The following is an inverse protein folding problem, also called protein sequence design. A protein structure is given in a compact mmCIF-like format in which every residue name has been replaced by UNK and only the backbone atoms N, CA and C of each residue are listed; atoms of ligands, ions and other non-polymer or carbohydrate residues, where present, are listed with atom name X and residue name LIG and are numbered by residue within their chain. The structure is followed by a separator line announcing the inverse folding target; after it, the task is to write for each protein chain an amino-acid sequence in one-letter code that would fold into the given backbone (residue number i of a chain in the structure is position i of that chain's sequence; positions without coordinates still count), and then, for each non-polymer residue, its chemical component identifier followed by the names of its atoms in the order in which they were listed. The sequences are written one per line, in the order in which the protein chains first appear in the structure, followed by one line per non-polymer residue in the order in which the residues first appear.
data_IF_158590758260
#
_entry.id   IF_158590758260
#
_cell.length_a   1.000
_cell.length_b   1.000
_cell.length_c   1.000
_cell.angle_alpha   90.00
_cell.angle_beta   90.00
_cell.angle_gamma   90.00
#
_symmetry.space_group_name_H-M   'P 1'
#
loop_
_entity.id
_entity.type
_entity.pdbx_description
1 polymer ?
#
# COMPACT_ATOMS: atom_id res chain seq x y z
N UNK A 1 -12.54 -26.39 17.64
CA UNK A 1 -13.68 -25.52 17.71
C UNK A 1 -13.53 -24.94 16.41
N UNK A 2 -14.23 -24.56 15.44
CA UNK A 2 -14.04 -24.08 14.03
C UNK A 2 -15.03 -22.62 14.47
N UNK A 3 -13.86 -21.66 14.08
CA UNK A 3 -13.50 -19.93 14.41
C UNK A 3 -14.03 -19.63 12.85
N UNK A 4 -15.07 -18.69 12.26
CA UNK A 4 -15.40 -18.21 10.97
C UNK A 4 -15.13 -16.74 11.53
N UNK A 5 -14.33 -15.81 10.41
CA UNK A 5 -14.43 -14.33 10.72
C UNK A 5 -15.50 -14.02 9.18
N UNK A 6 -15.98 -13.74 8.99
CA UNK A 6 -16.91 -12.60 7.79
C UNK A 6 -16.64 -11.46 8.06
N UNK A 7 -16.00 -10.74 7.23
CA UNK A 7 -16.10 -9.13 7.20
C UNK A 7 -16.58 -8.76 5.81
N UNK A 8 -17.62 -7.68 6.57
CA UNK A 8 -18.51 -7.33 5.36
C UNK A 8 -17.79 -5.68 5.24
N UNK A 9 -16.72 -5.46 4.40
CA UNK A 9 -16.08 -4.07 4.00
C UNK A 9 -16.81 -3.75 2.98
N UNK A 10 -16.80 -2.33 3.68
CA UNK A 10 -17.49 -1.19 3.15
C UNK A 10 -19.39 -1.41 3.17
N UNK A 11 -19.61 -1.96 4.48
CA UNK A 11 -21.54 -2.14 4.65
C UNK A 11 -22.05 -1.17 5.56
N UNK A 12 -20.70 -0.53 6.19
CA UNK A 12 -20.97 0.39 7.43
C UNK A 12 -21.23 1.81 6.28
N UNK A 13 -22.41 2.79 6.60
CA UNK A 13 -22.61 3.66 6.05
C UNK A 13 -23.69 4.55 6.84
N UNK A 14 -23.45 6.20 6.51
CA UNK A 14 -24.53 6.81 7.54
C UNK A 14 -25.99 7.04 7.06
N UNK A 15 -26.49 7.39 7.30
CA UNK A 15 -27.90 7.56 7.81
C UNK A 15 -28.41 8.30 6.12
N UNK A 16 -29.56 7.84 5.05
CA UNK A 16 -29.58 8.36 3.96
C UNK A 16 -30.71 8.87 4.01
N UNK A 17 -30.87 10.27 4.33
CA UNK A 17 -32.43 11.05 4.04
C UNK A 17 -33.86 10.94 2.97
N UNK A 18 -33.35 10.08 1.60
CA UNK A 18 -34.28 9.43 0.58
C UNK A 18 -34.15 7.87 0.86
N UNK A 19 -34.14 7.39 2.47
CA UNK A 19 -34.60 6.23 2.05
C UNK A 19 -35.13 6.33 3.83
N UNK A 20 -35.25 7.65 3.81
CA UNK A 20 -36.13 8.14 5.56
C UNK A 20 -35.31 8.24 6.85
N UNK A 21 -33.76 8.23 6.45
CA UNK A 21 -33.41 7.77 7.31
C UNK A 21 -32.63 6.68 7.78
N UNK A 22 -32.60 5.68 7.01
CA UNK A 22 -32.03 4.47 7.08
C UNK A 22 -30.42 4.57 6.69
N UNK A 23 -29.62 3.66 7.45
CA UNK A 23 -28.63 3.27 6.65
C UNK A 23 -29.08 2.38 6.02
N UNK A 24 -28.12 1.94 5.00
CA UNK A 24 -28.15 1.10 3.85
C UNK A 24 -28.71 -0.25 4.51
N UNK A 25 -27.34 -0.62 5.34
CA UNK A 25 -28.00 -1.66 6.29
C UNK A 25 -29.24 -2.07 6.50
N UNK A 26 -30.04 -1.23 7.30
CA UNK A 26 -31.22 -1.08 7.59
C UNK A 26 -32.29 -0.97 6.97
N UNK A 27 -31.66 -0.38 5.24
CA UNK A 27 -32.68 -1.11 4.28
C UNK A 27 -32.63 -1.81 3.42
N UNK A 28 -31.51 -3.07 3.27
CA UNK A 28 -31.35 -3.92 2.98
C UNK A 28 -31.97 -5.21 3.52
N UNK A 29 -32.59 -6.06 2.56
CA UNK A 29 -33.03 -7.49 3.69
C UNK A 29 -32.01 -8.53 3.48
N UNK A 30 -31.86 -8.36 4.80
CA UNK A 30 -30.49 -9.49 5.46
C UNK A 30 -31.32 -10.16 6.43
N UNK A 31 -32.21 -11.36 5.49
CA UNK A 31 -32.79 -11.84 6.65
C UNK A 31 -32.01 -12.74 7.63
N UNK A 32 -31.00 -13.61 6.55
CA UNK A 32 -29.65 -14.14 7.59
C UNK A 32 -28.56 -13.35 8.41
N UNK A 33 -28.40 -12.62 7.96
CA UNK A 33 -27.52 -11.62 8.90
C UNK A 33 -28.43 -11.06 10.01
N UNK A 34 -29.81 -11.26 9.81
CA UNK A 34 -30.50 -10.76 10.66
C UNK A 34 -30.89 -11.30 11.92
N UNK A 35 -31.12 -12.94 11.10
CA UNK A 35 -31.30 -14.05 11.95
C UNK A 35 -29.91 -14.38 13.29
N UNK A 36 -28.65 -14.13 12.93
CA UNK A 36 -27.15 -14.44 13.33
C UNK A 36 -27.39 -13.40 14.31
N UNK A 37 -27.62 -12.25 14.10
CA UNK A 37 -27.38 -11.53 14.84
C UNK A 37 -28.39 -11.22 16.19
N UNK A 38 -29.40 -11.69 15.87
CA UNK A 38 -30.91 -11.95 17.23
C UNK A 38 -30.40 -13.26 17.87
N UNK A 39 -29.50 -13.85 17.04
CA UNK A 39 -28.99 -15.18 17.59
C UNK A 39 -27.60 -14.84 18.94
N UNK A 40 -26.71 -14.27 18.51
CA UNK A 40 -25.72 -14.41 18.91
C UNK A 40 -25.53 -12.36 20.10
N UNK A 41 -24.49 -12.29 19.98
CA UNK A 41 -24.12 -10.75 20.59
C UNK A 41 -23.31 -9.74 19.74
N UNK A 42 -23.87 -8.74 19.84
CA UNK A 42 -24.02 -7.38 19.25
C UNK A 42 -22.65 -6.46 19.68
N UNK A 43 -22.23 -5.70 19.15
CA UNK A 43 -21.12 -4.52 19.96
C UNK A 43 -20.25 -3.86 18.96
N UNK A 44 -19.76 -3.12 19.62
CA UNK A 44 -18.90 -1.59 18.77
C UNK A 44 -17.51 -2.31 18.59
N UNK A 45 -16.82 -2.04 17.37
CA UNK A 45 -15.52 -2.44 17.88
C UNK A 45 -14.63 -1.47 16.89
N UNK A 46 -13.54 -0.73 17.66
CA UNK A 46 -12.57 0.21 17.25
C UNK A 46 -11.94 -0.73 16.31
N UNK A 47 -12.10 -0.63 14.66
CA UNK A 47 -11.04 -1.11 14.22
C UNK A 47 -9.55 -0.12 13.60
N UNK A 48 -10.00 0.98 14.21
CA UNK A 48 -8.43 1.90 13.69
C UNK A 48 -7.84 2.56 14.64
N UNK A 49 -6.83 2.51 15.50
CA UNK A 49 -6.64 2.71 16.59
C UNK A 49 -6.44 4.08 16.37
N UNK A 50 -6.49 5.46 17.72
CA UNK A 50 -6.00 6.86 17.29
C UNK A 50 -4.73 6.75 16.90
N UNK A 51 -4.25 7.71 16.04
CA UNK A 51 -3.16 7.81 15.49
C UNK A 51 -2.71 7.51 14.62
N UNK A 52 -3.61 5.99 13.89
CA UNK A 52 -3.54 5.46 12.62
C UNK A 52 -4.50 6.12 11.60
N UNK A 53 -3.91 5.71 10.09
CA UNK A 53 -4.38 5.98 9.04
C UNK A 53 -5.54 5.12 8.88
N UNK A 54 -6.56 5.23 8.01
CA UNK A 54 -8.03 4.71 7.96
C UNK A 54 -7.51 4.36 7.07
N UNK A 55 -7.50 3.03 6.81
CA UNK A 55 -6.98 1.95 5.90
C UNK A 55 -7.30 0.04 6.63
N UNK A 56 -7.29 -0.56 4.98
CA UNK A 56 -7.78 -1.63 5.12
C UNK A 56 -7.28 -2.53 6.19
N UNK A 57 -5.99 -2.44 6.00
CA UNK A 57 -4.87 -3.11 6.70
C UNK A 57 -4.50 -3.32 7.69
N UNK A 58 -4.57 -2.03 8.40
CA UNK A 58 -4.88 -1.55 9.82
C UNK A 58 -6.22 -2.19 10.62
N UNK A 59 -7.14 -1.97 9.84
CA UNK A 59 -8.50 -2.40 10.21
C UNK A 59 -8.12 -3.99 10.52
N UNK A 60 -8.06 -4.64 9.62
CA UNK A 60 -7.60 -6.16 9.53
C UNK A 60 -7.09 -6.65 10.44
N UNK A 61 -5.57 -6.27 10.93
CA UNK A 61 -4.79 -6.71 11.89
C UNK A 61 -5.57 -6.10 13.22
N UNK A 62 -6.36 -5.15 13.15
CA UNK A 62 -6.75 -5.02 14.55
C UNK A 62 -8.24 -6.02 14.41
N UNK A 63 -8.85 -6.28 13.70
CA UNK A 63 -10.02 -7.44 13.86
C UNK A 63 -9.67 -8.79 14.07
N UNK A 64 -8.36 -9.43 13.20
CA UNK A 64 -6.95 -10.34 13.51
C UNK A 64 -6.33 -10.26 15.12
N UNK A 65 -6.53 -9.46 16.30
CA UNK A 65 -6.70 -9.24 17.27
C UNK A 65 -4.52 -8.64 17.62
N UNK A 66 -4.42 -8.37 16.56
CA UNK A 66 -2.72 -7.49 16.71
C UNK A 66 -2.68 -6.32 17.34
N UNK A 67 -1.40 -5.68 18.14
CA UNK A 67 -1.47 -4.63 18.76
C UNK A 67 -0.34 -3.89 17.64
N UNK A 68 -1.75 -2.82 17.12
CA UNK A 68 -1.20 -2.09 16.01
C UNK A 68 -0.08 -1.58 16.10
N UNK A 69 -0.18 -0.41 17.32
CA UNK A 69 1.14 0.19 17.97
C UNK A 69 2.29 -0.39 18.09
N UNK A 70 2.61 -1.99 18.20
CA UNK A 70 3.77 -2.40 18.48
C UNK A 70 3.96 -3.15 16.97
N UNK A 71 3.59 -3.33 16.29
CA UNK A 71 3.39 -4.65 14.94
C UNK A 71 2.97 -3.81 13.90
N UNK A 72 2.72 -2.94 13.69
CA UNK A 72 2.34 -2.23 12.29
C UNK A 72 3.74 -0.94 12.06
N UNK A 73 4.19 -1.64 11.01
CA UNK A 73 5.94 -0.73 10.07
C UNK A 73 5.05 -0.36 9.05
N UNK A 74 3.95 -0.05 8.62
CA UNK A 74 2.88 0.27 6.83
C UNK A 74 3.40 -0.30 6.16
N UNK A 75 2.83 -0.36 4.72
CA UNK A 75 2.26 -0.67 4.19
C UNK A 75 2.88 -2.05 3.22
N UNK A 76 4.20 -1.34 3.22
CA UNK A 76 5.77 -1.75 2.10
C UNK A 76 5.73 -3.14 2.48
N UNK A 77 5.90 -3.43 4.17
CA UNK A 77 6.58 -4.16 4.71
C UNK A 77 5.11 -5.91 4.54
N UNK A 78 3.87 -5.20 4.57
CA UNK A 78 3.06 -6.16 4.26
C UNK A 78 2.90 -6.69 3.04
N UNK A 79 3.12 -5.51 1.97
CA UNK A 79 3.52 -5.91 0.44
C UNK A 79 4.86 -6.52 0.08
N UNK A 80 5.87 -6.73 0.55
CA UNK A 80 6.82 -7.70 0.79
C UNK A 80 6.29 -9.22 1.46
N UNK A 81 6.22 -8.90 2.23
CA UNK A 81 5.27 -10.87 2.66
C UNK A 81 4.49 -10.96 1.83
N UNK A 82 3.70 -10.07 1.35
CA UNK A 82 2.78 -10.60 0.68
C UNK A 82 3.08 -11.73 -0.93
N UNK A 83 4.42 -11.03 -1.51
CA UNK A 83 5.02 -10.82 -2.83
C UNK A 83 5.92 -12.16 -2.04
N UNK A 84 6.60 -12.89 -0.96
CA UNK A 84 7.33 -13.31 -0.58
C UNK A 84 8.81 -12.93 -0.94
N UNK A 85 9.10 -12.03 -0.31
CA UNK A 85 10.37 -10.51 -0.35
C UNK A 85 10.15 -10.89 1.14
N UNK A 86 11.27 -11.62 1.59
CA UNK A 86 11.84 -12.16 3.05
C UNK A 86 13.04 -10.55 3.42
N UNK A 87 12.64 -9.76 4.05
CA UNK A 87 13.37 -8.17 4.02
C UNK A 87 14.59 -8.89 5.15
N UNK A 88 15.42 -8.25 5.08
CA UNK A 88 16.50 -8.34 5.85
C UNK A 88 16.52 -7.37 6.44
N UNK A 89 17.44 -7.27 8.30
CA UNK A 89 17.77 -5.93 9.35
C UNK A 89 17.96 -4.62 8.44
N UNK A 90 17.64 -3.66 9.05
CA UNK A 90 18.12 -2.72 7.99
C UNK A 90 17.58 -2.50 6.78
N UNK A 91 16.75 -2.82 6.00
CA UNK A 91 16.24 -2.99 4.72
C UNK A 91 14.55 -2.68 5.08
N UNK A 92 14.42 -1.32 4.23
CA UNK A 92 12.98 -0.77 4.10
C UNK A 92 12.64 -0.99 3.20
N UNK A 93 11.24 -1.62 3.44
CA UNK A 93 10.84 -1.29 2.24
C UNK A 93 9.79 -0.42 2.06
N UNK A 94 8.66 -0.30 0.61
CA UNK A 94 7.69 0.63 0.20
C UNK A 94 7.09 0.12 -0.46
N UNK A 95 5.50 0.28 -0.32
CA UNK A 95 4.52 0.00 -1.30
C UNK A 95 5.07 1.03 -2.82
N UNK A 96 5.26 0.48 -3.86
CA UNK A 96 5.44 1.36 -4.89
C UNK A 96 4.55 1.41 -6.13
N UNK A 97 3.62 2.17 -6.37
CA UNK A 97 2.87 2.43 -7.53
C UNK A 97 3.77 2.61 -8.72
N UNK A 98 3.29 2.22 -9.84
CA UNK A 98 2.95 2.55 -11.28
C UNK A 98 2.06 3.67 -11.24
N UNK A 99 2.22 4.73 -11.88
CA UNK A 99 1.10 6.17 -11.59
C UNK A 99 1.13 6.36 -12.93
N UNK A 100 -0.06 7.46 -13.58
CA UNK A 100 0.37 8.15 -14.73
C UNK A 100 0.55 9.54 -14.19
N UNK A 101 2.02 10.29 -14.77
CA UNK A 101 1.59 11.46 -15.07
C UNK A 101 1.62 12.33 -16.28
N UNK A 102 0.60 13.17 -16.28
CA UNK A 102 0.05 14.30 -17.22
C UNK A 102 0.57 15.53 -17.13
N UNK A 103 1.58 16.04 -17.74
CA UNK A 103 2.66 17.36 -17.49
C UNK A 103 3.20 17.31 -15.83
N UNK A 104 2.32 18.36 -14.97
CA UNK A 104 3.05 17.98 -13.55
C UNK A 104 2.12 17.29 -12.69
N UNK A 105 0.70 16.76 -13.27
CA UNK A 105 -0.35 16.65 -12.29
C UNK A 105 -0.43 14.95 -12.09
N UNK A 106 -0.48 14.30 -11.37
CA UNK A 106 -0.99 12.91 -10.76
C UNK A 106 -2.62 12.74 -11.88
N UNK A 107 -2.44 12.33 -12.95
CA UNK A 107 -3.35 12.08 -13.79
C UNK A 107 -4.32 10.61 -13.18
N UNK A 108 -3.32 9.44 -13.01
CA UNK A 108 -4.21 8.84 -12.36
C UNK A 108 -3.10 7.84 -11.29
N UNK A 109 -3.24 7.45 -10.25
CA UNK A 109 -2.55 6.23 -9.21
C UNK A 109 -2.17 4.61 -9.46
N UNK A 110 -2.97 4.43 -11.14
CA UNK A 110 -3.02 2.78 -11.23
C UNK A 110 -2.40 2.62 -12.75
N UNK A 111 -2.01 3.81 -13.45
CA UNK A 111 -1.58 3.72 -15.01
C UNK A 111 -2.69 3.04 -15.78
N UNK A 112 -3.40 3.93 -15.69
CA UNK A 112 -5.32 3.59 -16.30
C UNK A 112 -5.33 2.01 -16.14
N UNK A 113 -5.26 1.31 -15.04
CA UNK A 113 -5.56 -0.18 -14.68
C UNK A 113 -4.51 -1.00 -15.13
N UNK A 114 -3.34 -0.53 -15.45
CA UNK A 114 -2.15 -1.40 -16.06
C UNK A 114 -2.17 -3.07 -15.72
N UNK A 115 -2.45 -3.89 -16.88
CA UNK A 115 -2.03 -5.50 -16.35
C UNK A 115 -0.34 -6.15 -15.67
N UNK A 116 -0.75 -6.94 -14.78
CA UNK A 116 0.23 -7.47 -14.13
C UNK A 116 1.41 -7.45 -15.14
N UNK A 117 1.55 -8.29 -16.41
CA UNK A 117 2.45 -8.81 -17.07
C UNK A 117 2.86 -6.88 -18.36
N UNK A 118 2.31 -6.25 -18.28
CA UNK A 118 2.68 -5.11 -18.65
C UNK A 118 3.69 -4.03 -17.33
N UNK A 119 3.05 -4.17 -16.69
CA UNK A 119 3.95 -3.10 -15.50
C UNK A 119 5.31 -4.46 -15.19
N UNK A 120 5.27 -5.76 -15.12
CA UNK A 120 6.65 -6.33 -14.95
C UNK A 120 7.32 -6.37 -15.89
N UNK A 121 7.28 -5.93 -17.67
CA UNK A 121 8.23 -5.22 -18.10
C UNK A 121 8.74 -3.99 -17.70
N UNK A 122 8.04 -3.16 -16.82
CA UNK A 122 8.55 -1.68 -16.32
C UNK A 122 9.14 -1.72 -15.79
N UNK A 123 8.68 -2.71 -14.06
CA UNK A 123 9.77 -2.78 -13.22
C UNK A 123 10.78 -3.48 -13.58
N UNK A 124 10.95 -4.71 -14.35
CA UNK A 124 12.30 -5.12 -14.61
C UNK A 124 13.06 -4.21 -15.20
N UNK A 125 12.44 -3.32 -16.44
CA UNK A 125 13.30 -2.15 -16.65
C UNK A 125 14.02 -1.56 -15.90
N UNK A 126 13.24 -0.92 -14.50
CA UNK A 126 13.60 0.08 -13.68
C UNK A 126 14.32 -0.68 -13.05
N UNK A 127 14.47 -1.85 -12.85
CA UNK A 127 15.23 -2.74 -11.73
C UNK A 127 16.83 -2.77 -12.31
N UNK A 128 16.61 -2.92 -14.06
CA UNK A 128 18.00 -2.85 -14.76
C UNK A 128 18.55 -1.40 -14.73
N UNK A 129 17.82 -0.52 -14.88
CA UNK A 129 18.70 0.96 -15.04
C UNK A 129 18.79 1.52 -13.54
N UNK A 130 17.81 1.22 -12.30
CA UNK A 130 18.05 2.10 -11.32
C UNK A 130 18.65 1.36 -10.35
N UNK A 131 18.31 -0.05 -10.09
CA UNK A 131 18.65 -0.79 -9.05
C UNK A 131 19.84 -1.19 -8.99
N UNK A 132 20.55 -1.58 -7.91
CA UNK A 132 21.87 -1.34 -7.40
C UNK A 132 21.66 -3.05 -5.78
N UNK A 133 22.97 -2.43 -5.65
CA UNK A 133 23.40 -3.33 -4.14
C UNK A 133 22.17 -2.18 -2.59
N UNK A 134 21.78 -1.06 -3.19
CA UNK A 134 21.58 -0.49 -1.92
C UNK A 134 19.31 -0.47 -1.98
N UNK A 135 19.22 -0.42 -3.70
CA UNK A 135 17.87 -0.19 -4.34
C UNK A 135 17.31 -1.30 -5.02
N UNK A 136 16.07 -2.14 -4.95
CA UNK A 136 16.11 -2.81 -5.46
C UNK A 136 14.18 -3.02 -5.55
N UNK A 137 13.87 -3.24 -6.92
CA UNK A 137 12.38 -3.31 -7.47
C UNK A 137 11.72 -4.51 -7.49
N UNK A 138 10.91 -4.82 -7.05
CA UNK A 138 9.67 -6.24 -7.39
C UNK A 138 8.97 -5.80 -7.55
N UNK A 139 8.29 -7.13 -8.30
CA UNK A 139 7.16 -6.69 -8.98
C UNK A 139 5.95 -7.18 -8.34
N UNK A 140 5.14 -6.58 -8.39
CA UNK A 140 3.55 -7.07 -7.44
C UNK A 140 2.15 -7.35 -8.29
N UNK A 141 1.36 -6.97 -8.27
CA UNK A 141 0.12 -7.38 -8.81
C UNK A 141 -0.65 -5.87 -9.51
N UNK A 142 -0.66 -5.94 -11.00
CA UNK A 142 -1.11 -4.33 -11.70
C UNK A 142 -0.19 -3.21 -11.34
N UNK A 143 -0.64 -2.75 -10.99
CA UNK A 143 0.10 -0.90 -10.29
C UNK A 143 0.54 -1.09 -9.28
N UNK A 144 0.68 -2.08 -8.40
CA UNK A 144 0.96 -2.15 -6.93
C UNK A 144 2.40 -2.99 -6.76
N UNK A 145 3.68 -2.65 -6.92
CA UNK A 145 4.90 -2.58 -6.35
C UNK A 145 5.63 -2.67 -5.60
N UNK A 146 6.92 -3.27 -5.02
CA UNK A 146 7.62 -3.21 -3.63
C UNK A 146 9.01 -2.35 -4.18
N UNK A 147 9.37 -1.49 -3.82
CA UNK A 147 10.17 -0.52 -3.34
C UNK A 147 11.23 -0.85 -2.17
N UNK A 148 12.48 -1.77 -2.11
CA UNK A 148 13.33 -1.88 -0.72
C UNK A 148 14.37 -1.30 -1.07
N UNK A 149 14.76 -0.62 0.11
CA UNK A 149 16.31 0.66 0.08
C UNK A 149 16.77 -0.26 1.47
N UNK A 150 18.02 -0.57 0.98
CA UNK A 150 18.88 -1.18 2.20
C UNK A 150 19.57 0.42 2.95
N UNK A 151 19.32 0.09 3.97
CA UNK A 151 19.45 1.03 5.08
C UNK A 151 18.64 2.17 5.05
N UNK A 152 17.76 2.41 4.20
CA UNK A 152 16.55 3.92 4.26
C UNK A 152 16.34 3.75 5.37
N UNK A 153 15.95 5.12 5.68
CA UNK A 153 15.41 5.80 6.88
C UNK A 153 13.74 5.55 6.84
N UNK A 154 13.07 4.95 7.96
CA UNK A 154 11.60 5.17 7.53
C UNK A 154 10.63 6.83 8.01
N UNK A 155 11.54 7.45 8.72
CA UNK A 155 11.07 8.78 9.20
C UNK A 155 11.21 9.75 8.35
N UNK A 156 10.27 9.54 6.74
CA UNK A 156 9.95 10.10 5.75
C UNK A 156 8.37 10.54 5.56
N UNK A 157 7.95 11.83 5.38
CA UNK A 157 6.29 11.87 5.12
C UNK A 157 6.37 11.38 3.56
N UNK A 158 5.24 10.76 2.89
CA UNK A 158 4.78 10.71 1.71
C UNK A 158 3.50 10.39 1.54
N UNK A 159 3.23 11.06 0.61
CA UNK A 159 1.49 10.95 0.12
C UNK A 159 1.06 9.92 -0.62
N UNK A 160 -0.05 8.99 -0.24
CA UNK A 160 -0.29 7.96 -1.18
C UNK A 160 -1.22 8.43 -2.34
N UNK A 161 -0.90 8.23 -3.48
CA UNK A 161 -1.13 8.95 -4.53
C UNK A 161 -2.65 8.68 -5.01
N UNK A 162 -3.17 7.87 -4.06
CA UNK A 162 -4.51 7.82 -4.35
C UNK A 162 -6.02 8.26 -3.75
N UNK A 163 -4.88 9.31 -2.84
CA UNK A 163 -5.65 10.75 -1.91
C UNK A 163 -5.56 12.15 -2.71
N UNK A 164 -4.60 12.20 -3.91
CA UNK A 164 -4.18 13.13 -4.61
C UNK A 164 -4.74 12.85 -6.12
N UNK A 165 -5.28 12.83 -6.34
CA UNK A 165 -5.69 12.68 -8.20
C UNK A 165 -5.84 14.18 -8.38
N UNK A 166 -5.02 14.68 -9.91
CA UNK A 166 -5.35 15.31 -10.41
C UNK A 166 -4.47 16.49 -9.45
N UNK A 167 -3.77 16.40 -8.06
CA UNK A 167 -2.76 17.62 -7.79
C UNK A 167 -1.36 17.36 -9.12
N UNK A 168 -0.33 18.26 -8.66
CA UNK A 168 0.67 18.93 -9.11
C UNK A 168 1.61 17.87 -7.95
N UNK A 169 2.61 16.66 -8.95
CA UNK A 169 3.36 16.08 -8.14
C UNK A 169 4.31 16.70 -7.47
N UNK A 170 4.84 17.44 -8.11
CA UNK A 170 6.42 18.15 -7.57
C UNK A 170 6.20 18.31 -5.58
N UNK A 171 4.91 19.34 -4.97
CA UNK A 171 4.91 19.49 -3.89
C UNK A 171 4.87 18.48 -2.83
N UNK A 172 4.40 17.06 -3.41
CA UNK A 172 4.09 15.99 -3.15
C UNK A 172 5.11 14.82 -3.14
N UNK A 173 6.42 15.76 -3.48
CA UNK A 173 7.83 14.79 -3.31
C UNK A 173 8.07 14.22 -1.95
N UNK A 174 8.75 13.42 -1.40
CA UNK A 174 9.09 12.63 -0.47
C UNK A 174 9.58 13.70 0.39
N UNK A 175 9.86 13.70 1.86
CA UNK A 175 10.20 14.62 2.51
C UNK A 175 10.64 14.23 4.31
N UNK A 176 11.42 14.54 4.70
CA UNK A 176 11.93 13.72 6.24
C UNK A 176 10.14 14.15 7.12
N UNK A 177 10.16 13.71 7.80
CA UNK A 177 8.87 13.72 8.46
C UNK A 177 9.27 15.14 9.42
N UNK A 178 7.87 16.13 9.83
CA UNK A 178 8.19 17.03 10.74
C UNK A 178 9.01 16.68 11.86
N UNK A 179 9.93 17.45 12.22
CA UNK A 179 10.94 17.55 13.36
C UNK A 179 11.89 16.58 12.97
N UNK A 180 12.29 15.53 12.20
CA UNK A 180 13.34 15.49 11.61
C UNK A 180 14.36 15.62 10.64
N UNK A 181 14.38 16.72 10.05
CA UNK A 181 14.78 17.68 8.80
C UNK A 181 16.18 17.65 9.57
N UNK A 182 16.59 18.10 10.81
CA UNK A 182 17.94 18.30 11.10
C UNK A 182 18.74 16.82 11.38
N UNK A 183 18.28 15.57 11.22
CA UNK A 183 18.31 14.38 12.12
C UNK A 183 20.08 14.06 11.14
N UNK A 184 21.07 14.33 12.18
CA UNK A 184 22.14 13.78 11.52
C UNK A 184 22.87 12.42 11.28
N UNK A 185 22.01 11.34 12.24
CA UNK A 185 22.37 10.31 13.09
C UNK A 185 21.70 9.22 12.65
N UNK A 186 21.43 8.52 11.55
CA UNK A 186 20.04 6.94 11.28
C UNK A 186 20.08 6.06 12.70
N UNK A 187 19.07 5.74 12.41
CA UNK A 187 18.40 4.59 13.35
C UNK A 187 18.00 3.80 13.37
N UNK A 188 17.61 2.39 13.85
CA UNK A 188 17.16 1.57 13.96
C UNK A 188 17.19 0.68 12.67
N UNK A 189 18.32 0.62 12.65
CA UNK A 189 19.21 -0.17 11.45
C UNK A 189 19.58 0.81 10.05
N UNK A 190 19.09 2.22 9.93
CA UNK A 190 19.10 2.96 8.99
C UNK A 190 20.68 3.31 9.11
N UNK A 191 20.89 3.46 7.35
CA UNK A 191 22.48 4.16 6.92
C UNK A 191 22.31 5.36 6.55
N UNK A 192 21.02 5.47 6.01
CA UNK A 192 20.91 6.89 5.52
C UNK A 192 20.26 7.78 6.73
N UNK A 193 20.32 9.28 6.51
CA UNK A 193 19.34 9.94 7.10
C UNK A 193 17.60 10.37 6.70
N UNK A 194 16.97 10.68 7.54
CA UNK A 194 15.42 10.56 6.49
C UNK A 194 15.41 11.71 5.32
N UNK A 195 16.57 13.12 5.46
CA UNK A 195 16.72 13.61 4.26
C UNK A 195 17.42 12.87 3.30
N UNK A 196 18.46 12.23 3.27
CA UNK A 196 19.54 11.44 2.20
C UNK A 196 17.96 10.05 1.70
N UNK A 197 17.62 9.88 2.35
CA UNK A 197 16.50 8.84 2.06
C UNK A 197 15.29 9.50 0.85
N UNK A 198 14.84 11.02 1.95
CA UNK A 198 13.74 11.40 1.21
C UNK A 198 14.48 11.65 -0.63
N UNK A 199 15.73 12.46 -0.65
CA UNK A 199 16.63 12.87 -1.73
C UNK A 199 16.62 11.12 -2.86
N UNK A 200 16.84 10.47 -2.12
CA UNK A 200 17.34 8.93 -3.13
C UNK A 200 16.07 9.00 -3.36
N UNK A 201 15.16 8.55 -3.23
CA UNK A 201 13.48 8.49 -3.65
C UNK A 201 12.55 9.27 -4.24
N UNK A 202 12.67 10.53 -3.99
CA UNK A 202 13.03 11.87 -5.03
C UNK A 202 13.31 11.54 -6.70
N UNK A 203 15.37 11.49 -6.54
CA UNK A 203 16.06 11.06 -7.39
C UNK A 203 15.49 9.78 -8.27
N UNK A 204 15.19 8.76 -8.15
CA UNK A 204 14.58 7.46 -8.25
C UNK A 204 13.15 7.83 -8.94
N UNK A 205 12.31 8.21 -8.04
CA UNK A 205 10.79 9.21 -8.92
C UNK A 205 10.92 9.60 -10.56
N UNK A 206 12.03 10.86 -10.12
CA UNK A 206 12.15 11.36 -11.47
C UNK A 206 13.53 11.03 -12.56
N UNK A 207 14.08 10.26 -12.04
CA UNK A 207 14.93 9.55 -13.37
C UNK A 207 13.78 8.00 -13.47
N UNK A 208 12.78 7.52 -13.21
CA UNK A 208 12.08 6.92 -13.31
C UNK A 208 10.94 7.70 -14.86
N UNK A 209 10.69 8.75 -14.71
CA UNK A 209 9.76 9.64 -15.17
C UNK A 209 10.68 9.70 -16.62
N UNK A 210 12.34 9.92 -16.55
CA UNK A 210 12.87 9.79 -18.07
C UNK A 210 12.68 8.72 -18.50
N UNK A 211 13.21 7.41 -17.81
CA UNK A 211 13.39 6.41 -18.47
C UNK A 211 11.91 5.49 -18.72
N UNK A 212 10.85 6.19 -18.63
CA UNK A 212 9.54 5.32 -18.68
C UNK A 212 8.56 6.34 -19.60
N UNK A 213 8.94 7.36 -19.85
CA UNK A 213 8.63 8.21 -20.97
C UNK A 213 8.64 8.17 -22.29
N UNK A 214 9.80 7.73 -23.00
CA UNK A 214 9.55 7.05 -24.45
C UNK A 214 10.10 5.08 -24.43
N UNK A 215 9.72 4.63 -23.23
CA UNK A 215 9.50 2.91 -23.26
C UNK A 215 8.62 2.79 -24.50
N UNK A 216 9.18 1.91 -24.99
CA UNK A 216 7.91 1.05 -26.14
C UNK A 216 6.48 0.74 -25.56
N UNK A 217 6.61 -0.16 -24.29
CA UNK A 217 5.16 -0.60 -23.94
C UNK A 217 4.56 0.99 -23.73
N UNK A 218 4.94 2.23 -23.47
CA UNK A 218 4.43 3.29 -23.17
C UNK A 218 3.59 3.84 -24.45
N UNK A 219 4.99 3.90 -25.54
CA UNK A 219 4.26 4.33 -26.96
C UNK A 219 3.28 3.91 -27.24
N UNK A 220 3.12 2.08 -27.16
CA UNK A 220 1.96 1.14 -27.49
C UNK A 220 1.02 1.62 -26.86
N UNK A 221 0.71 1.59 -25.39
CA UNK A 221 -0.09 2.26 -24.89
C UNK A 221 -0.55 3.10 -25.09
N UNK A 222 0.02 4.25 -25.48
CA UNK A 222 -0.77 5.72 -25.54
C UNK A 222 -1.92 5.44 -27.10
N UNK A 223 -0.69 4.99 -27.68
CA UNK A 223 -1.17 4.67 -29.63
C UNK A 223 -2.67 3.98 -29.64
N UNK A 224 -2.57 2.82 -28.54
CA UNK A 224 -3.85 2.22 -27.82
C UNK A 224 -5.04 3.14 -27.29
N UNK A 225 -4.65 4.25 -27.01
CA UNK A 225 -5.67 5.38 -26.34
C UNK A 225 -5.90 5.07 -24.96
N UNK A 226 -4.73 4.47 -24.09
CA UNK A 226 -4.48 3.94 -22.58
C UNK A 226 -3.37 4.92 -22.17
N UNK A 227 -3.57 5.21 -21.14
CA UNK A 227 -2.81 6.25 -19.97
C UNK A 227 -1.06 5.39 -19.84
N UNK A 228 -0.56 5.72 -20.10
CA UNK A 228 1.01 5.54 -20.13
C UNK A 228 1.42 4.86 -18.13
N UNK A 229 2.12 4.26 -18.07
CA UNK A 229 2.46 4.13 -17.18
C UNK A 229 4.17 4.76 -16.54
N UNK A 230 3.78 5.68 -16.64
CA UNK A 230 5.15 6.46 -16.78
C UNK A 230 5.96 7.45 -15.49
N UNK A 231 5.55 7.16 -14.29
CA UNK A 231 6.67 6.71 -13.39
C UNK A 231 6.14 6.42 -12.26
N UNK A 232 7.12 6.00 -11.16
CA UNK A 232 7.22 5.19 -9.76
C UNK A 232 6.64 6.56 -8.95
N UNK A 233 6.05 5.80 -7.62
CA UNK A 233 5.62 6.77 -6.72
C UNK A 233 5.50 5.47 -5.77
N UNK A 234 6.83 5.64 -4.98
CA UNK A 234 6.69 5.06 -3.56
C UNK A 234 6.12 5.63 -2.44
N UNK A 235 5.89 4.83 -0.91
CA UNK A 235 4.58 5.31 -0.26
C UNK A 235 4.59 4.42 0.92
N UNK A 236 4.13 4.49 2.20
CA UNK A 236 4.09 3.63 3.35
C UNK A 236 5.35 2.86 3.40
N UNK A 237 6.42 4.04 4.02
CA UNK A 237 7.74 2.98 4.21
C UNK A 237 7.76 2.33 5.68
N UNK A 238 8.57 1.14 5.58
CA UNK A 238 8.24 0.44 7.42
C UNK A 238 9.84 -0.21 6.89
N UNK A 239 9.82 -1.23 8.36
CA UNK A 239 10.86 -2.13 8.13
C UNK A 239 10.27 -3.57 8.87
N UNK A 240 11.17 -4.78 8.42
CA UNK A 240 9.71 -5.86 8.84
C UNK A 240 9.48 -5.85 10.23
N UNK A 241 7.97 -6.35 10.16
CA UNK A 241 7.43 -6.40 11.62
C UNK A 241 7.59 -7.09 12.19
N UNK A 242 8.23 -6.68 14.11
CA UNK A 242 8.20 -7.86 15.36
C UNK A 242 6.67 -8.38 14.95
N UNK A 243 6.27 -8.78 14.63
CA UNK A 243 4.83 -9.99 14.61
C UNK A 243 5.16 -11.35 14.54
N UNK A 244 4.09 -12.07 15.22
CA UNK A 244 4.06 -13.47 14.85
C UNK A 244 2.85 -13.77 13.70
N UNK A 245 2.99 -14.78 13.05
CA UNK A 245 2.02 -14.98 12.08
C UNK A 245 0.48 -15.77 12.46
N UNK A 246 -0.09 -15.53 11.76
CA UNK A 246 -1.37 -15.92 12.04
C UNK A 246 -1.26 -17.96 12.55
N UNK A 247 -0.53 -18.47 12.07
CA UNK A 247 -0.64 -20.10 12.24
C UNK A 247 0.58 -19.90 13.41
N UNK A 248 1.55 -19.01 13.67
CA UNK A 248 2.08 -19.37 15.44
C UNK A 248 1.18 -18.79 16.04
N UNK A 249 0.85 -17.61 16.01
CA UNK A 249 -0.50 -16.97 17.21
C UNK A 249 -1.73 -17.75 17.46
N UNK A 250 -2.78 -18.65 16.22
CA UNK A 250 -3.37 -18.94 16.86
C UNK A 250 -3.78 -20.25 16.39
N UNK A 251 -2.66 -20.68 15.54
CA UNK A 251 -2.27 -22.12 15.51
C UNK A 251 -3.12 -22.55 14.16
N UNK A 252 -3.26 -21.70 13.30
CA UNK A 252 -4.30 -21.89 12.19
C UNK A 252 -3.23 -22.47 10.87
N UNK A 253 -3.61 -23.88 10.57
CA UNK A 253 -3.43 -24.55 9.70
C UNK A 253 -3.99 -23.87 8.43
N UNK A 254 -4.63 -23.41 8.19
CA UNK A 254 -5.93 -22.86 6.91
C UNK A 254 -5.91 -21.12 6.59
N UNK A 255 -5.74 -20.54 6.20
CA UNK A 255 -6.27 -19.41 5.95
C UNK A 255 -7.00 -19.50 4.69
N UNK A 256 -8.55 -18.91 4.52
CA UNK A 256 -9.26 -19.23 3.27
C UNK A 256 -8.71 -17.78 2.31
N UNK A 257 -8.36 -18.42 1.06
CA UNK A 257 -8.08 -17.33 -0.07
C UNK A 257 -9.33 -16.49 -0.19
N UNK A 258 -8.89 -15.09 0.05
CA UNK A 258 -9.98 -14.21 -0.24
C UNK A 258 -10.66 -14.58 -1.75
N UNK A 259 -11.96 -14.28 -2.08
CA UNK A 259 -12.52 -14.14 -3.07
C UNK A 259 -11.34 -13.28 -4.36
N UNK A 260 -10.70 -12.04 -4.47
CA UNK A 260 -10.09 -11.77 -5.34
C UNK A 260 -8.80 -12.75 -5.38
N UNK A 261 -8.48 -13.75 -4.53
CA UNK A 261 -7.07 -14.50 -5.13
C UNK A 261 -7.49 -15.86 -5.61
N UNK A 262 -8.90 -16.20 -5.95
CA UNK A 262 -10.12 -16.89 -6.88
C UNK A 262 -9.86 -16.38 -8.24
N UNK A 263 -9.35 -15.24 -8.31
CA UNK A 263 -9.23 -14.19 -9.97
C UNK A 263 -7.58 -14.52 -10.16
N UNK A 264 -7.14 -15.58 -10.11
CA UNK A 264 -5.83 -15.60 -11.03
C UNK A 264 -5.67 -16.90 -11.49
#
# INVERSE_FOLDING_TARGET
MKHIIILGDGMADWPVESLGGKTLMQYAKTPYMDKLASMGRTGRLKTVADGFHPGSEVANMSVLGYDLPKVYEGRGPLEAASIGVDLKPGEMAMRCNIICIEGDHIKNHSAGHITTEEADVLVKYLQEHLGNERVCFYTGVQYRHLLVIKGGDKRIDCTPPHDVPLKPFRPLLVKPMPGTENITVPEGGAELTPQQTADLINDLILRSQELLENHPLNQKRMAEGKDPANSIWPWSPGYRPQMETLSDKFCLLYTSPSPRDRQK
#
